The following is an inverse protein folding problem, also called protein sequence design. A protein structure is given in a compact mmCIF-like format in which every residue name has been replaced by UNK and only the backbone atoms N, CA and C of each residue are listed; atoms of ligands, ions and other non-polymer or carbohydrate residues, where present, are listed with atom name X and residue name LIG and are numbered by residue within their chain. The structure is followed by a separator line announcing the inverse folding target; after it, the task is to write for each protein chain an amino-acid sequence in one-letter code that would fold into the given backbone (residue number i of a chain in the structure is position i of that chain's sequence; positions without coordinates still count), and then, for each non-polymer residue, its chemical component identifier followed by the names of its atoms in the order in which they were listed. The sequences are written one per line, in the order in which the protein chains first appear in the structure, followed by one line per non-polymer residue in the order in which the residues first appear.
data_IF_843205330631
#
_entry.id   IF_843205330631
#
_cell.length_a   1.000
_cell.length_b   1.000
_cell.length_c   1.000
_cell.angle_alpha   90.00
_cell.angle_beta   90.00
_cell.angle_gamma   90.00
#
_symmetry.space_group_name_H-M   'P 1'
#
loop_
_entity.id
_entity.type
_entity.pdbx_description
1 polymer ?
#
# COMPACT_ATOMS: atom_id res chain seq x y z
N UNK A 1 28.83 -6.82 -27.19
CA UNK A 1 27.65 -6.05 -27.65
C UNK A 1 26.54 -7.59 -27.22
N UNK A 2 27.31 -8.59 -26.86
CA UNK A 2 25.92 -9.46 -26.12
C UNK A 2 26.19 -9.75 -25.00
N UNK A 3 26.92 -8.96 -24.29
CA UNK A 3 26.70 -8.50 -22.48
C UNK A 3 26.30 -7.62 -22.66
N UNK A 4 25.84 -6.59 -22.83
CA UNK A 4 24.97 -5.65 -23.03
C UNK A 4 23.75 -5.84 -23.50
N UNK A 5 23.94 -7.04 -23.91
CA UNK A 5 21.87 -7.78 -24.34
C UNK A 5 21.93 -8.34 -23.20
N UNK A 6 22.15 -8.82 -22.88
CA UNK A 6 22.58 -10.26 -21.49
C UNK A 6 22.13 -9.15 -20.61
N UNK A 7 23.04 -7.97 -20.01
CA UNK A 7 22.90 -7.39 -18.97
C UNK A 7 21.33 -6.57 -19.08
N UNK A 8 20.64 -6.04 -20.04
CA UNK A 8 19.77 -5.40 -20.64
C UNK A 8 18.48 -6.21 -20.06
N UNK A 9 18.16 -7.74 -20.88
CA UNK A 9 17.71 -8.31 -20.40
C UNK A 9 17.66 -8.98 -19.00
N UNK A 10 18.58 -9.26 -18.04
CA UNK A 10 18.29 -9.12 -17.03
C UNK A 10 17.53 -8.32 -16.11
N UNK A 11 18.12 -6.67 -16.59
CA UNK A 11 17.09 -5.55 -16.09
C UNK A 11 15.96 -5.76 -16.12
N UNK A 12 14.84 -5.81 -17.17
CA UNK A 12 13.74 -6.15 -17.59
C UNK A 12 13.23 -7.28 -16.68
N UNK A 13 13.96 -8.16 -16.19
CA UNK A 13 13.33 -9.22 -15.36
C UNK A 13 13.37 -8.76 -14.04
N UNK A 14 13.76 -7.52 -13.08
CA UNK A 14 13.51 -6.67 -11.93
C UNK A 14 12.01 -5.52 -11.33
N UNK A 15 11.84 -5.74 -12.60
CA UNK A 15 11.32 -4.14 -12.84
C UNK A 15 9.24 -4.42 -12.48
N UNK A 16 9.08 -5.77 -11.84
CA UNK A 16 7.42 -6.02 -11.34
C UNK A 16 7.90 -5.33 -9.68
N UNK A 17 6.99 -4.23 -9.67
CA UNK A 17 6.60 -3.44 -8.64
C UNK A 17 4.92 -4.39 -8.16
N UNK A 18 4.87 -5.24 -7.79
CA UNK A 18 4.01 -5.67 -7.29
C UNK A 18 3.60 -5.73 -5.91
N UNK A 19 3.82 -4.69 -5.52
CA UNK A 19 3.61 -3.92 -4.10
C UNK A 19 1.76 -3.44 -4.12
N UNK A 20 0.67 -3.93 -3.50
CA UNK A 20 -0.37 -3.74 -3.59
C UNK A 20 -0.53 -2.25 -3.15
N UNK A 21 -1.41 -1.66 -3.81
CA UNK A 21 -1.70 0.53 -4.15
C UNK A 21 -3.57 0.07 -4.06
N UNK A 22 -3.48 1.11 -2.62
CA UNK A 22 -4.87 1.95 -2.93
C UNK A 22 -4.90 3.17 -3.74
N UNK A 23 -5.75 3.71 -3.31
CA UNK A 23 -5.92 5.23 -3.49
C UNK A 23 -5.23 6.47 -2.68
N UNK A 24 -5.71 5.63 -1.52
CA UNK A 24 -5.07 6.44 -0.14
C UNK A 24 -5.00 5.57 0.97
N UNK A 25 -4.10 6.10 1.87
CA UNK A 25 -3.81 5.74 3.31
C UNK A 25 -3.54 7.01 4.15
N UNK A 26 -4.61 6.90 5.16
CA UNK A 26 -4.92 7.83 6.01
C UNK A 26 -3.90 7.44 7.39
N UNK A 27 -2.78 7.93 8.02
CA UNK A 27 -1.84 7.28 8.26
C UNK A 27 -1.56 7.66 9.80
N UNK A 28 -1.96 6.85 11.10
CA UNK A 28 -1.35 7.11 12.09
C UNK A 28 -2.48 8.20 12.76
N UNK A 29 -3.65 8.12 12.40
CA UNK A 29 -4.71 8.77 12.50
C UNK A 29 -5.91 8.07 14.00
N UNK A 30 -6.66 9.13 14.33
CA UNK A 30 -7.77 8.55 15.45
C UNK A 30 -8.85 8.29 14.99
N UNK A 31 -9.51 6.90 14.88
CA UNK A 31 -10.43 6.24 14.62
C UNK A 31 -11.64 5.98 15.40
N UNK A 32 -13.06 7.02 14.99
CA UNK A 32 -14.28 6.70 15.84
C UNK A 32 -15.19 6.09 14.62
N UNK A 33 -15.13 4.72 15.24
CA UNK A 33 -15.85 3.99 14.34
C UNK A 33 -17.35 3.69 14.71
N UNK A 34 -17.65 4.76 14.95
CA UNK A 34 -19.17 4.72 15.41
C UNK A 34 -20.16 3.53 16.21
N UNK A 35 -18.76 2.41 16.70
CA UNK A 35 -19.84 1.19 17.47
C UNK A 35 -19.89 1.64 18.86
N UNK A 36 -19.37 2.66 19.72
CA UNK A 36 -19.75 3.49 20.58
C UNK A 36 -18.74 3.00 22.12
N UNK A 37 -17.58 2.06 20.77
CA UNK A 37 -16.10 2.29 21.58
C UNK A 37 -15.39 3.19 21.74
N UNK A 38 -14.32 3.28 22.58
CA UNK A 38 -13.53 4.05 22.49
C UNK A 38 -12.93 4.35 21.14
N UNK A 39 -12.47 6.16 20.94
CA UNK A 39 -11.58 5.95 20.11
C UNK A 39 -9.94 5.21 19.91
N UNK A 40 -9.42 5.00 18.75
CA UNK A 40 -8.31 4.19 18.87
C UNK A 40 -7.31 5.01 17.84
N UNK A 41 -6.34 4.79 17.95
CA UNK A 41 -5.54 5.19 16.74
C UNK A 41 -4.91 3.59 15.96
N UNK A 42 -4.88 4.22 14.77
CA UNK A 42 -4.14 3.02 13.68
C UNK A 42 -4.49 4.22 12.21
N UNK A 43 -4.18 3.09 10.93
CA UNK A 43 -4.50 3.44 9.55
C UNK A 43 -5.70 3.10 9.17
N UNK A 44 -6.02 3.55 7.77
CA UNK A 44 -7.00 3.55 6.83
C UNK A 44 -6.59 3.32 6.16
N UNK A 45 -7.34 2.57 4.76
CA UNK A 45 -7.17 2.52 3.73
C UNK A 45 -8.17 2.60 2.81
N UNK A 46 -8.56 3.60 1.86
CA UNK A 46 -10.09 3.93 0.72
C UNK A 46 -9.17 3.70 -0.66
N UNK A 47 -9.77 2.01 -1.07
CA UNK A 47 -9.99 2.28 -2.39
C UNK A 47 -11.04 1.92 -2.98
N UNK A 48 -10.97 3.02 -3.93
CA UNK A 48 -12.18 2.92 -5.01
C UNK A 48 -13.85 3.45 -4.36
N UNK A 49 -13.05 4.29 -3.45
CA UNK A 49 -14.32 5.18 -2.61
C UNK A 49 -14.46 4.39 -1.57
N UNK A 50 -14.16 3.23 -1.23
CA UNK A 50 -14.82 2.28 -0.19
C UNK A 50 -13.42 1.73 1.00
N UNK A 51 -13.84 1.37 2.51
CA UNK A 51 -12.81 1.34 3.19
C UNK A 51 -12.21 0.12 3.16
N UNK A 52 -10.78 -0.13 2.38
CA UNK A 52 -10.49 -1.46 2.29
C UNK A 52 -9.40 -2.46 3.14
N UNK A 53 -9.34 -1.81 4.24
CA UNK A 53 -8.36 -1.93 5.04
C UNK A 53 -8.59 -0.88 6.57
N UNK A 54 -8.51 -1.61 7.81
CA UNK A 54 -8.55 -0.38 9.25
C UNK A 54 -7.25 -1.58 10.11
N UNK A 55 -6.09 -0.77 10.05
CA UNK A 55 -5.14 -0.88 11.70
C UNK A 55 -3.75 -0.56 11.42
N UNK A 56 -2.85 -1.57 11.30
CA UNK A 56 -1.59 -1.34 11.27
C UNK A 56 -1.45 -1.73 9.62
N UNK A 57 -1.27 -1.04 8.86
CA UNK A 57 -1.23 -0.98 7.20
C UNK A 57 0.39 -1.40 6.79
N UNK A 58 1.21 -1.20 7.94
CA UNK A 58 2.59 -1.36 7.25
C UNK A 58 2.85 -0.72 5.62
N UNK A 59 3.66 -1.43 4.77
CA UNK A 59 3.90 -0.84 3.94
C UNK A 59 3.10 -0.47 2.76
N UNK A 60 2.14 -0.43 3.13
CA UNK A 60 0.80 -0.68 2.14
C UNK A 60 0.76 1.12 1.35
N UNK A 61 0.71 1.33 0.35
CA UNK A 61 1.13 2.49 -0.31
C UNK A 61 -0.48 3.02 -1.59
N UNK A 62 -0.74 4.15 -1.15
CA UNK A 62 -1.34 4.64 -2.18
C UNK A 62 -0.93 4.79 -3.54
#
# INVERSE_FOLDING_TARGET
MEALIVLLACAAFVACDATPRVDVVFRGGTIIDGTGRTAYVGDVAVDAGTIAAVGDLGSLRG
#
